data_IF_383149763316
#
_entry.id   IF_383149763316
#
_cell.length_a   1.000
_cell.length_b   1.000
_cell.length_c   1.000
_cell.angle_alpha   90.00
_cell.angle_beta   90.00
_cell.angle_gamma   90.00
#
_symmetry.space_group_name_H-M   'P 1'
#
loop_
_entity.id
_entity.type
_entity.pdbx_description
1 polymer ?
#
# COMPACT_ATOMS: atom_id res chain seq x y z
N UNK A 1 31.81 17.62 28.84
CA UNK A 1 30.81 16.45 28.37
C UNK A 1 29.80 17.26 27.73
N UNK A 2 29.76 17.54 26.61
CA UNK A 2 29.01 17.18 25.46
C UNK A 2 27.43 16.07 26.01
N UNK A 3 26.62 16.24 26.52
CA UNK A 3 25.57 16.81 24.94
C UNK A 3 24.15 17.04 25.62
N UNK A 4 23.54 18.31 25.03
CA UNK A 4 22.66 19.08 25.22
C UNK A 4 21.33 18.12 24.55
N UNK A 5 20.63 17.80 24.89
CA UNK A 5 19.37 16.89 24.24
C UNK A 5 18.40 17.77 23.45
N UNK A 6 18.08 17.57 22.11
CA UNK A 6 17.81 17.87 20.97
C UNK A 6 16.14 17.81 21.21
N UNK A 7 15.35 18.56 21.58
CA UNK A 7 13.70 18.85 21.59
C UNK A 7 13.22 18.48 20.31
N UNK A 8 12.41 17.75 20.48
CA UNK A 8 11.57 17.55 19.05
C UNK A 8 10.81 18.65 19.03
N UNK A 9 10.82 19.40 18.07
CA UNK A 9 9.69 20.49 17.34
C UNK A 9 8.53 20.24 16.85
N UNK A 10 7.61 19.92 17.74
CA UNK A 10 5.98 19.82 16.81
C UNK A 10 6.12 20.40 15.41
N UNK A 11 6.21 19.87 14.50
CA UNK A 11 5.15 20.80 12.76
C UNK A 11 4.45 21.10 13.16
N UNK A 12 3.37 21.76 13.61
CA UNK A 12 2.13 22.21 13.11
C UNK A 12 1.93 22.20 11.40
N UNK A 13 1.38 21.36 10.79
CA UNK A 13 0.83 20.74 9.51
C UNK A 13 1.47 21.74 8.32
N UNK A 14 1.79 21.47 7.88
CA UNK A 14 1.93 22.01 6.04
C UNK A 14 0.33 21.31 5.49
N UNK A 15 -0.27 22.30 5.20
CA UNK A 15 -1.65 22.21 4.09
C UNK A 15 -0.88 20.99 2.63
N UNK A 16 -1.60 20.18 2.89
CA UNK A 16 -1.13 19.19 1.77
C UNK A 16 -1.69 19.71 0.38
N UNK A 17 -1.15 20.85 -0.36
CA UNK A 17 -1.50 20.90 -1.48
C UNK A 17 -0.28 20.07 -2.18
N UNK A 18 -0.66 18.85 -2.14
CA UNK A 18 0.24 18.04 -3.62
C UNK A 18 0.81 18.82 -4.58
N UNK A 19 1.67 19.45 -4.78
CA UNK A 19 2.43 19.60 -5.94
C UNK A 19 2.89 18.22 -6.64
N UNK A 20 2.60 17.80 -7.44
CA UNK A 20 3.18 16.68 -7.98
C UNK A 20 4.57 17.07 -8.84
N UNK A 21 5.54 17.00 -8.93
CA UNK A 21 7.18 17.57 -8.97
C UNK A 21 6.84 17.04 -9.80
N UNK A 22 5.90 17.67 -10.63
CA UNK A 22 5.84 17.44 -12.37
C UNK A 22 7.79 18.05 -12.92
N UNK A 23 8.53 16.86 -12.98
CA UNK A 23 9.66 16.98 -13.89
C UNK A 23 9.49 17.13 -15.21
N UNK A 24 9.06 18.66 -15.62
CA UNK A 24 8.98 18.81 -17.35
C UNK A 24 10.45 18.90 -18.10
N UNK A 25 10.97 17.76 -18.12
CA UNK A 25 11.92 17.70 -19.23
C UNK A 25 11.22 16.49 -20.49
N UNK A 26 10.99 17.00 -21.64
CA UNK A 26 10.82 16.46 -22.84
C UNK A 26 9.50 15.65 -23.26
N UNK A 27 8.32 16.39 -22.98
CA UNK A 27 7.22 16.15 -23.62
C UNK A 27 7.01 14.44 -24.37
N UNK A 28 6.94 14.01 -23.64
CA UNK A 28 6.03 12.48 -23.84
C UNK A 28 5.50 12.28 -22.62
N UNK A 29 4.75 12.78 -21.80
CA UNK A 29 3.72 12.16 -20.64
C UNK A 29 2.94 10.33 -21.10
N UNK A 30 3.92 9.63 -21.32
CA UNK A 30 3.39 8.28 -20.90
C UNK A 30 2.99 7.76 -19.45
N UNK A 31 1.66 8.50 -19.89
CA UNK A 31 0.53 8.16 -18.93
C UNK A 31 -0.07 6.76 -19.74
N UNK A 32 1.07 5.40 -19.19
CA UNK A 32 0.45 4.23 -19.08
C UNK A 32 -0.49 4.11 -18.03
N UNK A 33 -1.17 3.69 -17.62
CA UNK A 33 -2.02 3.60 -16.44
C UNK A 33 -2.50 4.49 -15.31
N UNK A 34 -3.79 5.07 -15.67
CA UNK A 34 -4.15 6.19 -14.39
C UNK A 34 -4.28 4.81 -13.12
N UNK A 35 -3.51 5.12 -11.99
CA UNK A 35 -3.69 4.10 -10.80
C UNK A 35 -4.22 4.92 -9.89
N UNK A 36 -5.23 4.11 -9.58
CA UNK A 36 -5.95 4.82 -8.40
C UNK A 36 -6.01 3.63 -6.91
N UNK A 37 -6.00 4.41 -5.81
CA UNK A 37 -6.06 4.08 -4.29
C UNK A 37 -7.02 4.62 -3.77
N UNK A 38 -7.60 3.24 -3.61
CA UNK A 38 -8.80 3.31 -2.74
C UNK A 38 -8.98 1.98 -1.13
N UNK A 39 -9.65 1.74 -0.56
CA UNK A 39 -9.97 0.69 0.08
C UNK A 39 -10.33 -0.38 -0.02
N UNK A 40 -9.73 -1.40 0.74
CA UNK A 40 -9.83 -3.02 0.03
C UNK A 40 -10.89 -3.35 0.86
N UNK A 41 -11.91 -4.32 -0.27
CA UNK A 41 -13.16 -5.17 -0.06
C UNK A 41 -13.03 -6.71 0.11
N UNK A 42 -13.37 -6.91 0.70
CA UNK A 42 -13.44 -8.73 0.45
C UNK A 42 -13.16 -9.15 -0.62
N UNK A 43 -14.35 -8.70 -1.99
CA UNK A 43 -14.54 -8.77 -3.63
C UNK A 43 -12.94 -8.96 -3.73
N UNK A 44 -12.06 -8.49 -3.31
CA UNK A 44 -10.72 -8.22 -3.91
C UNK A 44 -9.87 -9.42 -3.63
N UNK A 45 -9.88 -10.04 -2.92
CA UNK A 45 -9.48 -11.20 -2.03
C UNK A 45 -9.17 -12.13 -3.37
N UNK A 46 -9.92 -12.70 -4.24
CA UNK A 46 -9.48 -13.27 -5.48
C UNK A 46 -7.96 -12.43 -6.08
N UNK A 47 -8.38 -11.13 -6.26
CA UNK A 47 -7.30 -10.35 -7.18
C UNK A 47 -5.78 -10.70 -6.48
N UNK A 48 -5.98 -10.11 -5.36
CA UNK A 48 -5.13 -10.35 -4.14
C UNK A 48 -4.13 -11.30 -3.94
N UNK A 49 -4.76 -12.37 -4.18
CA UNK A 49 -4.49 -13.84 -3.76
C UNK A 49 -3.62 -14.20 -5.17
N UNK A 50 -3.86 -14.08 -6.28
CA UNK A 50 -2.90 -14.17 -7.16
C UNK A 50 -1.62 -13.42 -7.40
N UNK A 51 -1.43 -12.06 -6.56
CA UNK A 51 -0.23 -11.58 -6.39
C UNK A 51 0.68 -11.77 -5.69
N UNK A 52 -0.27 -12.47 -4.41
CA UNK A 52 0.21 -12.95 -2.88
C UNK A 52 1.42 -14.21 -3.21
N UNK A 53 0.37 -15.05 -3.74
CA UNK A 53 0.24 -16.39 -4.11
C UNK A 53 1.86 -16.83 -4.20
N UNK A 54 2.36 -15.90 -5.15
CA UNK A 54 4.28 -15.91 -5.74
C UNK A 54 4.47 -15.63 -5.02
N UNK A 55 4.37 -14.26 -3.81
CA UNK A 55 5.50 -14.47 -3.10
C UNK A 55 5.53 -15.20 -1.90
N UNK A 56 4.29 -16.42 -1.76
CA UNK A 56 4.83 -17.58 -0.80
C UNK A 56 5.39 -18.73 -1.57
N UNK A 57 5.25 -19.17 -2.98
CA UNK A 57 5.68 -20.07 -3.77
C UNK A 57 7.09 -19.91 -3.99
N UNK A 58 7.81 -18.34 -4.79
CA UNK A 58 8.57 -17.95 -5.28
C UNK A 58 9.68 -17.13 -5.04
N UNK A 59 9.42 -16.47 -3.76
CA UNK A 59 10.24 -15.90 -3.10
C UNK A 59 10.22 -15.98 -1.43
N UNK A 60 11.44 -15.19 -0.50
CA UNK A 60 11.45 -15.23 0.44
C UNK A 60 10.87 -14.01 1.48
N UNK A 61 10.03 -13.13 1.09
CA UNK A 61 9.73 -11.98 1.51
C UNK A 61 8.46 -12.56 2.48
N UNK A 62 7.55 -13.25 2.50
CA UNK A 62 7.02 -13.93 3.29
C UNK A 62 7.19 -15.13 4.20
N UNK A 63 6.87 -15.72 5.27
CA UNK A 63 6.96 -16.58 6.03
C UNK A 63 5.74 -17.73 5.65
N UNK A 64 5.28 -17.38 5.08
CA UNK A 64 4.03 -18.20 4.88
C UNK A 64 4.40 -19.82 3.61
N UNK A 65 4.59 -20.70 3.97
CA UNK A 65 4.48 -21.88 3.44
C UNK A 65 3.95 -22.47 2.72
N UNK A 66 2.69 -22.00 2.72
CA UNK A 66 1.76 -22.71 1.56
C UNK A 66 0.81 -22.08 0.83
N UNK A 67 0.54 -21.75 -0.22
CA UNK A 67 -0.39 -20.74 -0.89
C UNK A 67 -2.10 -20.37 -0.04
N UNK A 68 -2.54 -19.27 -0.15
CA UNK A 68 -3.55 -19.25 0.69
C UNK A 68 -5.10 -19.30 -0.52
N UNK A 69 -5.75 -19.60 0.13
CA UNK A 69 -7.29 -19.46 -0.66
C UNK A 69 -8.07 -18.16 -0.95
N UNK A 70 -8.53 -17.79 -1.63
CA UNK A 70 -9.68 -16.34 -1.31
C UNK A 70 -10.07 -16.50 -0.47
N UNK A 71 -10.61 -17.41 0.04
CA UNK A 71 -11.46 -17.22 1.13
C UNK A 71 -11.37 -16.95 2.59
N UNK A 72 -10.25 -17.52 2.52
CA UNK A 72 -9.13 -17.22 3.99
C UNK A 72 -8.70 -16.07 3.86
N UNK A 73 -8.17 -15.14 2.96
CA UNK A 73 -7.61 -14.01 2.27
C UNK A 73 -8.57 -13.11 2.94
N UNK A 74 -10.16 -13.22 2.38
CA UNK A 74 -11.18 -12.39 2.73
C UNK A 74 -11.08 -12.34 4.14
N UNK A 75 -11.42 -13.26 4.57
CA UNK A 75 -10.93 -13.52 6.28
C UNK A 75 -10.34 -12.41 6.96
N UNK A 76 -9.11 -12.44 6.01
CA UNK A 76 -8.14 -11.24 6.60
C UNK A 76 -8.23 -9.95 6.28
N UNK A 77 -8.74 -9.65 5.37
CA UNK A 77 -9.19 -8.49 4.91
C UNK A 77 -9.91 -7.77 6.00
N UNK A 78 -11.30 -8.92 6.25
CA UNK A 78 -12.64 -8.24 7.01
C UNK A 78 -11.52 -8.02 8.44
N UNK A 79 -11.19 -9.16 8.99
CA UNK A 79 -10.78 -8.99 10.41
C UNK A 79 -9.80 -7.67 10.62
N UNK A 80 -8.72 -6.81 9.60
CA UNK A 80 -7.79 -5.90 9.53
C UNK A 80 -9.03 -4.67 10.03
N UNK A 81 -10.29 -4.73 8.69
CA UNK A 81 -10.96 -3.82 8.37
C UNK A 81 -12.18 -3.89 9.88
N UNK A 82 -12.01 -4.73 10.60
CA UNK A 82 -13.15 -4.92 11.92
C UNK A 82 -12.30 -4.26 12.92
N UNK A 83 -10.79 -4.19 12.71
CA UNK A 83 -9.73 -3.84 13.90
C UNK A 83 -9.46 -2.41 14.08
N UNK A 84 -10.39 -1.81 12.82
CA UNK A 84 -9.89 -0.50 12.57
C UNK A 84 -9.21 0.07 11.69
N UNK A 85 -7.98 -1.49 11.59
CA UNK A 85 -6.78 -0.58 10.27
C UNK A 85 -6.89 0.07 9.06
N UNK A 86 -6.30 0.65 8.04
CA UNK A 86 -6.90 0.64 6.99
C UNK A 86 -6.04 -0.09 5.97
N UNK A 87 -6.70 -0.62 5.15
CA UNK A 87 -6.55 -1.59 3.85
C UNK A 87 -6.25 -0.78 2.69
N UNK A 88 -5.89 -0.87 2.01
CA UNK A 88 -5.73 -0.32 0.75
C UNK A 88 -5.18 -0.85 -0.27
N UNK A 89 -6.17 -0.64 -2.04
CA UNK A 89 -5.66 -1.19 -2.60
C UNK A 89 -5.22 -0.34 -4.08
N UNK A 90 -4.03 -0.65 -4.86
CA UNK A 90 -4.03 0.12 -6.20
C UNK A 90 -4.95 -0.24 -7.20
N UNK A 91 -5.61 -0.12 -8.22
CA UNK A 91 -6.31 -0.18 -9.56
C UNK A 91 -5.48 0.55 -10.56
N UNK A 92 -5.44 -0.43 -11.51
CA UNK A 92 -4.81 0.51 -12.82
C UNK A 92 -6.22 0.35 -14.05
N UNK A 93 -6.53 1.59 -14.49
CA UNK A 93 -7.94 1.58 -15.77
C UNK A 93 -7.12 1.30 -16.99
#
# INVERSE_FOLDING_TARGET
MRQDSPGYRTRSKPDFRFCIKCDIVEGKINTQGVIMIRAATEADAGALVNIYNFYITDTVITFEELPVTAEAFAGRIRHILEDGYPYLVAEED
#
